data_IF_938129814715
#
_entry.id   IF_938129814715
#
_cell.length_a   1.000
_cell.length_b   1.000
_cell.length_c   1.000
_cell.angle_alpha   90.00
_cell.angle_beta   90.00
_cell.angle_gamma   90.00
#
_symmetry.space_group_name_H-M   'P 1'
#
loop_
_entity.id
_entity.type
_entity.pdbx_description
1 polymer ?
#
# COMPACT_ATOMS: atom_id res chain seq x y z
N UNK A 1 18.90 2.21 -1.74
CA UNK A 1 17.94 2.32 -2.69
C UNK A 1 17.78 2.73 -4.28
N UNK A 2 16.77 2.52 -4.90
CA UNK A 2 16.95 3.07 -6.23
C UNK A 2 15.40 3.46 -6.39
N UNK A 3 14.55 3.32 -5.60
CA UNK A 3 13.18 4.69 -5.30
C UNK A 3 13.03 4.78 -3.95
N UNK A 4 12.44 5.65 -3.81
CA UNK A 4 12.18 6.00 -2.82
C UNK A 4 10.38 6.36 -2.94
N UNK A 5 9.31 5.76 -2.23
CA UNK A 5 7.79 5.80 -2.06
C UNK A 5 7.51 6.64 -1.17
N UNK A 6 6.42 7.58 -1.56
CA UNK A 6 6.17 8.38 -0.34
C UNK A 6 4.65 8.15 -0.24
N UNK A 7 4.24 7.73 0.72
CA UNK A 7 2.69 6.63 1.05
C UNK A 7 3.06 5.86 1.54
N UNK A 8 2.64 4.74 2.29
CA UNK A 8 2.11 3.50 2.64
C UNK A 8 1.02 3.07 2.80
N UNK A 9 0.35 3.67 1.74
CA UNK A 9 -1.25 3.25 1.25
C UNK A 9 -0.86 2.11 0.33
N UNK A 10 -2.32 1.37 -0.13
CA UNK A 10 -2.67 0.01 -0.80
C UNK A 10 -1.64 0.39 -1.91
N UNK A 11 -2.03 1.97 -2.71
CA UNK A 11 -0.88 2.05 -4.01
C UNK A 11 0.61 1.96 -4.01
N UNK A 12 1.00 2.85 -2.52
CA UNK A 12 2.60 2.54 -2.91
C UNK A 12 3.05 1.30 -2.18
N UNK A 13 2.37 0.42 -1.71
CA UNK A 13 2.11 -0.91 -1.15
C UNK A 13 2.77 -1.75 -2.19
N UNK A 14 1.47 -1.56 -3.22
CA UNK A 14 1.71 -2.22 -4.53
C UNK A 14 2.56 -2.03 -5.58
N UNK A 15 2.86 -0.15 -5.44
CA UNK A 15 3.95 0.08 -5.96
C UNK A 15 5.83 -0.54 -5.67
N UNK A 16 5.41 -1.30 -4.45
CA UNK A 16 6.90 -1.77 -4.00
C UNK A 16 7.04 -2.92 -4.57
N UNK A 17 5.44 -3.94 -4.08
CA UNK A 17 5.70 -4.93 -4.90
C UNK A 17 6.36 -5.10 -6.60
N UNK A 18 5.72 -4.08 -7.64
CA UNK A 18 5.85 -3.99 -8.98
C UNK A 18 7.27 -3.39 -9.22
N UNK A 19 7.67 -2.96 -8.00
CA UNK A 19 9.25 -2.20 -8.44
C UNK A 19 10.28 -3.64 -7.88
N UNK A 20 9.87 -4.77 -7.32
CA UNK A 20 10.34 -5.70 -6.57
C UNK A 20 10.50 -6.75 -7.86
N UNK A 21 9.48 -6.87 -8.43
CA UNK A 21 9.60 -7.82 -9.82
C UNK A 21 10.72 -7.43 -10.76
N UNK A 22 10.86 -6.01 -10.88
CA UNK A 22 12.18 -5.18 -11.41
C UNK A 22 13.74 -5.29 -10.81
N UNK A 23 13.64 -6.08 -10.02
CA UNK A 23 15.19 -6.64 -8.84
C UNK A 23 15.14 -4.92 -8.23
N UNK A 24 14.57 -3.93 -8.45
CA UNK A 24 14.98 -2.62 -7.96
C UNK A 24 14.21 -2.45 -6.07
N UNK A 25 15.46 -2.01 -5.49
CA UNK A 25 15.03 -1.96 -3.75
C UNK A 25 14.50 -0.68 -3.63
N UNK A 26 13.53 -0.44 -2.93
CA UNK A 26 12.77 0.31 -2.38
C UNK A 26 12.29 1.08 -0.97
N UNK A 27 12.57 2.19 -0.57
CA UNK A 27 12.40 2.63 0.80
C UNK A 27 10.96 3.50 0.13
N UNK A 28 10.28 3.08 1.24
CA UNK A 28 8.88 3.86 1.67
C UNK A 28 8.76 4.51 3.10
N UNK A 29 8.18 5.94 2.58
CA UNK A 29 8.29 6.75 4.21
C UNK A 29 6.60 7.16 3.88
N UNK A 30 6.17 6.79 5.45
CA UNK A 30 4.79 7.70 5.71
C UNK A 30 4.96 8.10 7.05
N UNK A 31 3.97 9.66 6.80
CA UNK A 31 3.74 10.14 8.04
C UNK A 31 2.70 9.25 9.04
N UNK A 32 1.99 7.98 8.90
CA UNK A 32 1.62 7.47 9.62
C UNK A 32 2.54 6.39 10.58
N UNK A 33 2.50 6.09 11.59
CA UNK A 33 2.99 5.16 12.42
C UNK A 33 2.89 3.21 11.70
N UNK A 34 1.85 3.06 11.02
CA UNK A 34 1.43 2.24 10.27
C UNK A 34 1.18 2.26 8.60
N UNK A 35 1.18 0.73 8.06
CA UNK A 35 1.07 1.12 7.00
C UNK A 35 -0.54 0.94 6.49
N UNK A 36 -0.58 1.03 5.30
CA UNK A 36 -2.39 0.74 5.10
C UNK A 36 -3.28 2.29 4.47
N UNK A 37 -2.39 3.33 4.77
CA UNK A 37 -2.87 4.61 4.20
C UNK A 37 -4.56 4.95 5.26
N UNK A 38 -5.36 5.38 4.20
CA UNK A 38 -6.74 5.84 4.34
C UNK A 38 -7.47 4.48 4.84
N UNK A 39 -7.09 3.73 4.18
CA UNK A 39 -7.89 1.85 4.91
C UNK A 39 -7.47 1.67 6.20
N UNK A 40 -6.26 1.75 6.85
CA UNK A 40 -6.18 1.14 7.81
C UNK A 40 -6.23 2.67 9.13
N UNK A 41 -6.16 4.17 8.92
CA UNK A 41 -6.84 5.47 9.79
C UNK A 41 -8.12 5.76 9.46
N UNK A 42 -9.13 5.35 8.17
CA UNK A 42 -9.96 5.88 8.27
C UNK A 42 -11.19 5.44 8.49
N UNK A 43 -10.79 4.43 7.90
CA UNK A 43 -12.12 2.43 8.12
C UNK A 43 -11.65 1.77 7.52
N UNK A 44 -10.95 0.92 9.15
CA UNK A 44 -10.28 -0.17 9.08
C UNK A 44 -11.13 -1.21 8.87
N UNK A 45 -12.68 -1.34 9.40
CA UNK A 45 -13.62 -1.88 10.04
C UNK A 45 -14.66 -1.85 8.88
N UNK A 46 -14.36 -1.20 7.54
CA UNK A 46 -15.80 -0.80 6.61
C UNK A 46 -15.10 -2.27 5.46
N UNK A 47 -16.13 -3.45 5.02
CA UNK A 47 -16.30 -3.79 4.24
C UNK A 47 -16.24 -3.15 2.87
N UNK A 48 -14.96 -3.50 1.95
CA UNK A 48 -14.72 -3.01 0.47
C UNK A 48 -15.37 -4.21 -0.40
N UNK A 49 -16.65 -3.62 -1.40
CA UNK A 49 -16.70 -4.81 -2.36
C UNK A 49 -16.33 -4.58 -3.45
N UNK A 50 -15.18 -3.66 -3.94
CA UNK A 50 -14.82 -3.57 -5.32
C UNK A 50 -13.28 -3.66 -5.98
N UNK A 51 -12.69 -4.63 -5.12
CA UNK A 51 -11.50 -5.05 -5.23
C UNK A 51 -11.69 -6.41 -5.87
N UNK A 52 -11.19 -6.47 -7.12
CA UNK A 52 -11.14 -7.57 -8.06
C UNK A 52 -10.66 -8.71 -7.21
N UNK A 53 -11.47 -9.99 -7.34
CA UNK A 53 -11.32 -11.14 -6.63
C UNK A 53 -11.40 -11.16 -5.25
N UNK A 54 -11.98 -10.97 -5.09
CA UNK A 54 -12.37 -10.73 -3.36
C UNK A 54 -14.12 -10.04 -3.07
N UNK A 55 -14.87 -10.91 -2.82
CA UNK A 55 -16.30 -10.19 -2.94
C UNK A 55 -16.57 -9.41 -1.59
N UNK A 56 -15.59 -9.61 -0.69
CA UNK A 56 -15.23 -8.45 0.18
C UNK A 56 -14.42 -8.54 1.07
N UNK A 57 -13.68 -7.83 1.56
CA UNK A 57 -12.32 -7.39 2.42
C UNK A 57 -12.72 -6.47 3.22
#
# INVERSE_FOLDING_TARGET
>A
TDILIIGAGPTGLFAVFEAGLLQLKCHIIDALPQPGGQLAELYPKKPIFDIPGFPEV
#
